data_IF_536245484827
#
_entry.id   IF_536245484827
#
_cell.length_a   1.000
_cell.length_b   1.000
_cell.length_c   1.000
_cell.angle_alpha   90.00
_cell.angle_beta   90.00
_cell.angle_gamma   90.00
#
_symmetry.space_group_name_H-M   'P 1'
#
loop_
_entity.id
_entity.type
_entity.pdbx_description
1 polymer ?
#
# COMPACT_ATOMS: atom_id res chain seq x y z
N UNK A 1 -17.79 9.61 -8.30
CA UNK A 1 -16.73 9.91 -7.34
C UNK A 1 -15.12 10.22 -8.18
N UNK A 2 -14.64 11.38 -7.70
CA UNK A 2 -13.72 11.76 -8.50
C UNK A 2 -12.41 11.14 -7.42
N UNK A 3 -11.19 11.44 -7.96
CA UNK A 3 -9.98 11.33 -7.53
C UNK A 3 -9.61 12.29 -6.16
N UNK A 4 -9.87 13.40 -6.34
CA UNK A 4 -10.47 14.37 -5.39
C UNK A 4 -10.65 13.94 -4.05
N UNK A 5 -11.77 13.39 -4.25
CA UNK A 5 -12.97 12.64 -3.25
C UNK A 5 -12.21 11.61 -2.73
N UNK A 6 -11.69 10.95 -3.47
CA UNK A 6 -10.87 9.28 -2.80
C UNK A 6 -9.55 9.92 -1.93
N UNK A 7 -8.63 11.20 -2.61
CA UNK A 7 -7.71 11.54 -1.76
C UNK A 7 -8.13 12.17 -0.53
N UNK A 8 -9.23 13.19 -0.31
CA UNK A 8 -9.81 13.37 1.11
C UNK A 8 -10.26 12.35 1.78
N UNK A 9 -10.74 11.54 1.15
CA UNK A 9 -10.82 9.59 2.27
C UNK A 9 -9.58 9.01 2.61
N UNK A 10 -8.94 8.90 1.76
CA UNK A 10 -7.07 8.46 2.49
C UNK A 10 -6.99 9.67 2.77
N UNK A 11 -6.94 11.00 2.84
CA UNK A 11 -6.15 11.79 4.40
C UNK A 11 -6.69 11.30 5.25
N UNK A 12 -8.36 10.90 5.59
CA UNK A 12 -8.84 11.10 7.08
C UNK A 12 -8.20 9.36 7.45
N UNK A 13 -7.75 8.36 6.58
CA UNK A 13 -6.72 6.93 7.39
C UNK A 13 -5.82 7.51 7.66
N UNK A 14 -5.03 8.81 7.39
CA UNK A 14 -3.82 9.21 7.95
C UNK A 14 -4.24 10.26 9.19
N UNK A 15 -4.43 9.51 10.39
CA UNK A 15 -5.37 10.53 11.30
C UNK A 15 -4.42 10.69 12.66
N UNK A 16 -2.85 9.63 12.44
CA UNK A 16 -2.15 9.48 13.81
C UNK A 16 -1.18 10.90 13.57
N UNK A 17 -0.77 11.64 14.60
CA UNK A 17 -0.12 12.29 15.16
C UNK A 17 1.32 12.60 14.51
N UNK A 18 1.86 11.56 13.77
CA UNK A 18 3.03 10.93 13.48
C UNK A 18 3.40 11.92 12.49
N UNK A 19 5.04 12.28 11.91
CA UNK A 19 5.26 13.05 10.97
C UNK A 19 5.25 12.66 9.78
N UNK A 20 4.96 11.13 9.91
CA UNK A 20 4.94 10.10 8.22
C UNK A 20 3.59 10.48 7.94
N UNK A 21 2.80 10.80 9.28
CA UNK A 21 1.14 10.48 8.35
C UNK A 21 1.14 11.72 8.02
N UNK A 22 1.20 12.71 9.23
CA UNK A 22 1.23 13.92 8.44
C UNK A 22 1.42 14.39 7.23
N UNK A 23 2.83 14.20 7.12
CA UNK A 23 2.94 14.25 5.54
C UNK A 23 2.63 13.67 4.69
N UNK A 24 1.77 12.43 4.50
CA UNK A 24 0.71 11.62 3.83
C UNK A 24 0.00 12.57 3.69
N UNK A 25 -1.06 12.79 4.87
CA UNK A 25 -2.62 13.59 4.90
C UNK A 25 -2.65 14.83 4.28
N UNK A 26 -0.70 15.69 4.36
CA UNK A 26 -0.62 17.12 3.72
C UNK A 26 -0.43 16.89 2.04
N UNK A 27 0.24 16.49 1.29
CA UNK A 27 0.52 15.33 0.21
C UNK A 27 -1.07 15.39 -0.48
N UNK A 28 -2.05 14.50 0.03
CA UNK A 28 -2.86 14.06 -0.47
C UNK A 28 -4.09 15.40 -1.00
N UNK A 29 -3.80 16.16 0.63
CA UNK A 29 -4.61 17.45 0.46
C UNK A 29 -4.64 18.44 -0.48
N UNK A 30 -2.85 18.54 -0.54
CA UNK A 30 -2.32 19.66 -1.60
C UNK A 30 -2.51 19.00 -2.93
N UNK A 31 -2.80 18.05 -3.24
CA UNK A 31 -2.49 17.28 -4.73
C UNK A 31 -3.65 17.85 -5.35
N UNK A 32 -3.65 17.94 -6.93
CA UNK A 32 -4.90 18.89 -7.67
C UNK A 32 -5.90 17.10 -7.92
N UNK A 33 -5.36 16.49 -7.89
CA UNK A 33 -5.57 14.97 -8.05
C UNK A 33 -6.06 15.08 -9.39
N UNK A 34 -5.74 15.50 -10.26
CA UNK A 34 -5.28 15.01 -11.43
C UNK A 34 -4.30 13.75 -12.08
N UNK A 35 -5.18 13.03 -12.32
CA UNK A 35 -4.18 11.24 -12.70
C UNK A 35 -3.82 11.53 -14.38
N UNK A 36 -3.03 10.99 -14.53
CA UNK A 36 -2.73 10.60 -16.10
C UNK A 36 -3.35 9.57 -16.74
N UNK A 37 -3.39 9.32 -17.77
CA UNK A 37 -3.96 8.50 -18.85
C UNK A 37 -4.01 7.09 -17.98
N UNK A 38 -4.61 6.07 -18.03
CA UNK A 38 -4.50 4.38 -17.48
C UNK A 38 -5.52 3.90 -18.29
N UNK A 39 -5.36 2.63 -18.22
CA UNK A 39 -6.47 1.20 -18.38
C UNK A 39 -7.00 1.03 -17.03
N UNK A 40 -8.00 0.64 -16.82
CA UNK A 40 -8.30 0.25 -15.33
C UNK A 40 -8.17 -1.06 -15.91
N UNK A 41 -7.85 -2.09 -14.24
CA UNK A 41 -7.90 -3.16 -14.43
C UNK A 41 -8.77 -3.99 -13.08
N UNK A 42 -9.65 -4.70 -13.94
CA UNK A 42 -10.39 -5.40 -12.43
C UNK A 42 -9.69 -6.04 -11.48
N UNK A 43 -10.18 -5.14 -9.85
CA UNK A 43 -9.81 -5.82 -8.89
C UNK A 43 -9.91 -7.76 -8.62
N UNK A 44 -9.38 -8.22 -8.24
CA UNK A 44 -9.86 -9.88 -7.71
C UNK A 44 -10.95 -10.02 -7.07
N UNK A 45 -11.23 -11.00 -6.80
CA UNK A 45 -12.47 -11.24 -6.15
C UNK A 45 -12.00 -11.57 -4.39
N UNK A 46 -11.08 -12.10 -4.58
CA UNK A 46 -10.69 -12.08 -2.98
C UNK A 46 -10.33 -10.69 -2.33
N UNK A 47 -9.78 -9.79 -3.14
CA UNK A 47 -9.92 -8.58 -2.24
C UNK A 47 -10.79 -7.62 -2.14
N UNK A 48 -11.93 -7.66 -3.30
CA UNK A 48 -13.27 -7.28 -3.40
C UNK A 48 -14.04 -7.77 -2.15
N UNK A 49 -13.76 -9.17 -1.33
CA UNK A 49 -14.58 -9.50 -0.44
C UNK A 49 -14.01 -9.42 0.79
N UNK A 50 -13.12 -8.83 1.27
CA UNK A 50 -12.12 -8.43 2.42
C UNK A 50 -12.49 -7.15 2.34
N UNK A 51 -12.88 -6.39 1.24
CA UNK A 51 -13.05 -5.03 1.00
C UNK A 51 -14.15 -4.70 1.67
N UNK A 52 -15.59 -5.53 1.49
CA UNK A 52 -16.65 -5.07 1.97
C UNK A 52 -17.20 -5.87 3.10
N UNK A 53 -16.26 -6.28 4.07
CA UNK A 53 -16.25 -7.20 5.11
C UNK A 53 -17.19 -5.76 6.34
N UNK A 54 -17.44 -6.08 7.08
CA UNK A 54 -17.83 -5.17 8.05
C UNK A 54 -17.18 -4.81 8.85
N UNK A 55 -15.94 -4.74 8.93
CA UNK A 55 -14.55 -4.45 9.53
C UNK A 55 -14.02 -3.81 8.50
N UNK A 56 -14.26 -3.89 7.73
CA UNK A 56 -13.22 -3.27 6.64
C UNK A 56 -13.19 -1.79 6.72
N UNK A 57 -12.17 -0.95 6.78
CA UNK A 57 -12.63 0.67 6.91
C UNK A 57 -13.19 1.08 5.34
N UNK A 58 -13.82 2.39 6.04
CA UNK A 58 -15.31 2.84 5.33
C UNK A 58 -14.62 3.62 3.51
N UNK A 59 -13.09 3.69 3.59
CA UNK A 59 -12.57 4.34 2.06
C UNK A 59 -12.11 3.14 1.07
N UNK A 60 -12.96 1.83 1.63
CA UNK A 60 -12.57 0.40 0.57
C UNK A 60 -13.94 0.34 -0.37
N UNK A 61 -15.03 0.91 0.43
CA UNK A 61 -16.28 1.29 -0.72
C UNK A 61 -15.98 2.28 -1.15
N UNK A 62 -14.89 3.35 -1.31
CA UNK A 62 -14.81 4.06 -2.43
C UNK A 62 -13.75 3.62 -3.25
N UNK A 63 -12.84 2.77 -2.86
CA UNK A 63 -11.72 2.22 -3.74
C UNK A 63 -12.16 1.20 -4.73
N UNK A 64 -13.19 0.27 -4.06
CA UNK A 64 -14.09 -0.20 -4.72
C UNK A 64 -14.83 -0.21 -6.30
N UNK A 65 -15.51 1.07 -5.84
CA UNK A 65 -16.18 1.92 -6.77
C UNK A 65 -15.15 3.08 -7.68
N UNK A 66 -13.97 3.07 -7.55
CA UNK A 66 -13.00 3.51 -8.93
C UNK A 66 -12.36 2.72 -9.49
N UNK A 67 -12.44 3.34 -10.73
CA UNK A 67 -11.71 1.69 -11.85
C UNK A 67 -10.32 2.39 -12.40
N UNK A 68 -9.70 1.55 -11.19
CA UNK A 68 -8.49 1.96 -10.70
C UNK A 68 -7.71 0.84 -11.63
N UNK A 69 -6.16 0.71 -12.15
CA UNK A 69 -5.53 -0.02 -12.76
C UNK A 69 -4.80 -1.30 -11.82
N UNK A 70 -5.29 -1.70 -11.42
CA UNK A 70 -4.76 -2.96 -10.29
C UNK A 70 -3.68 -4.01 -10.73
N UNK A 71 -2.61 -3.71 -10.38
CA UNK A 71 -1.47 -4.60 -10.93
C UNK A 71 -0.39 -5.28 -9.53
N UNK A 72 0.44 -5.94 -10.06
CA UNK A 72 1.36 -6.08 -9.17
C UNK A 72 2.81 -5.41 -8.83
N UNK A 73 3.09 -5.32 -7.76
CA UNK A 73 3.98 -4.21 -7.50
C UNK A 73 5.41 -4.16 -8.62
N UNK A 74 5.93 -3.32 -8.63
CA UNK A 74 7.04 -3.15 -9.80
C UNK A 74 8.72 -2.76 -9.23
N UNK A 75 8.62 -2.26 -8.00
CA UNK A 75 9.74 -1.84 -7.05
C UNK A 75 11.05 -2.24 -7.67
N UNK A 76 11.05 -3.79 -8.13
CA UNK A 76 12.37 -4.35 -8.18
C UNK A 76 11.99 -5.18 -9.76
N UNK A 77 13.11 -5.18 -10.50
CA UNK A 77 13.19 -6.36 -11.55
C UNK A 77 13.28 -7.77 -11.78
N UNK A 78 14.55 -8.17 -10.34
CA UNK A 78 14.47 -9.58 -9.78
C UNK A 78 13.42 -10.93 -9.84
N UNK A 79 13.94 -11.57 -10.52
CA UNK A 79 12.83 -12.84 -11.25
C UNK A 79 12.37 -13.07 -9.89
N UNK A 80 13.03 -13.52 -8.75
CA UNK A 80 11.94 -13.64 -7.66
C UNK A 80 10.91 -12.57 -6.84
N UNK A 81 11.59 -11.25 -6.71
CA UNK A 81 10.69 -10.26 -6.68
C UNK A 81 9.08 -10.34 -7.83
N UNK A 82 9.23 -10.55 -9.24
CA UNK A 82 8.56 -10.61 -10.03
C UNK A 82 7.80 -11.78 -9.82
N UNK A 83 7.94 -12.47 -9.08
CA UNK A 83 7.49 -14.06 -9.12
C UNK A 83 6.29 -13.97 -8.06
N UNK A 84 6.96 -13.63 -6.99
CA UNK A 84 6.59 -13.42 -5.35
C UNK A 84 5.42 -11.97 -5.39
N UNK A 85 5.57 -11.33 -6.30
CA UNK A 85 4.33 -10.31 -6.93
C UNK A 85 3.63 -11.21 -7.36
N UNK A 86 3.07 -11.54 -7.99
CA UNK A 86 1.47 -11.96 -8.80
C UNK A 86 0.98 -11.95 -8.21
N UNK A 87 0.54 -12.75 -6.60
CA UNK A 87 -0.55 -12.33 -5.81
C UNK A 87 -0.57 -11.23 -5.17
N UNK A 88 -0.12 -10.41 -5.90
CA UNK A 88 -0.55 -9.00 -5.58
C UNK A 88 -1.13 -8.20 -5.89
N UNK A 89 -2.21 -6.89 -5.54
CA UNK A 89 -2.52 -5.96 -6.43
C UNK A 89 -1.96 -5.23 -5.39
N UNK A 90 -1.46 -3.28 -6.79
CA UNK A 90 -0.99 -2.01 -6.44
C UNK A 90 -1.26 -1.55 -7.13
N UNK A 91 -1.72 -0.11 -6.61
CA UNK A 91 -1.95 0.97 -7.37
C UNK A 91 -1.20 1.79 -6.62
N UNK A 92 0.40 2.72 -7.10
CA UNK A 92 0.43 3.99 -6.44
C UNK A 92 -0.17 4.90 -7.55
N UNK A 93 -1.35 5.50 -6.25
CA UNK A 93 -1.76 6.43 -6.03
C UNK A 93 -0.84 8.32 -6.87
N UNK A 94 -0.30 8.50 -5.48
CA UNK A 94 0.77 9.77 -5.51
C UNK A 94 2.23 9.40 -5.52
N UNK A 95 2.94 9.55 -6.37
CA UNK A 95 4.28 9.56 -6.20
C UNK A 95 5.02 9.52 -7.65
N UNK A 96 6.22 9.26 -8.17
CA UNK A 96 6.75 9.25 -9.39
C UNK A 96 6.44 8.65 -10.48
N UNK A 97 5.91 7.74 -10.37
CA UNK A 97 5.32 6.63 -10.94
C UNK A 97 3.93 6.66 -10.84
N UNK A 98 3.37 7.76 -9.84
CA UNK A 98 1.80 7.36 -9.37
C UNK A 98 0.99 8.03 -10.63
N UNK A 99 -0.41 7.55 -10.54
CA UNK A 99 -1.26 7.75 -11.00
C UNK A 99 -1.69 9.91 -10.83
N UNK A 100 -1.16 10.34 -9.92
CA UNK A 100 -0.75 11.37 -9.95
C UNK A 100 0.95 11.83 -9.50
N UNK A 101 1.32 12.82 -10.25
CA UNK A 101 3.03 12.91 -9.78
C UNK A 101 2.70 13.47 -8.75
N UNK A 102 4.32 12.91 -7.97
CA UNK A 102 5.00 13.64 -6.65
C UNK A 102 6.19 13.62 -6.76
N UNK A 103 7.18 14.25 -6.43
CA UNK A 103 8.66 14.06 -5.75
C UNK A 103 8.93 13.69 -4.56
N UNK A 104 7.79 14.52 -3.67
CA UNK A 104 8.28 13.89 -2.58
C UNK A 104 7.35 12.83 -1.38
N UNK A 105 6.16 11.69 -2.28
CA UNK A 105 6.13 10.97 -1.51
C UNK A 105 5.95 9.67 -2.45
N UNK A 106 5.86 8.63 -2.37
CA UNK A 106 5.04 7.48 -2.84
C UNK A 106 4.28 6.64 -1.93
N UNK A 107 2.81 7.23 -2.22
CA UNK A 107 1.49 6.68 -1.22
C UNK A 107 0.29 5.86 -2.46
N UNK A 108 -0.08 4.71 -2.24
CA UNK A 108 -0.97 4.19 -2.62
C UNK A 108 -1.78 2.93 -1.60
N UNK A 109 -2.56 1.76 -2.71
CA UNK A 109 -2.86 0.98 -1.93
C UNK A 109 -2.57 0.20 -2.35
N UNK A 110 -2.10 -1.09 -1.37
CA UNK A 110 -1.32 -2.50 -1.41
C UNK A 110 -2.62 -3.54 -1.19
N UNK A 111 -2.14 -4.93 -1.48
CA UNK A 111 -2.67 -5.72 -1.13
C UNK A 111 -2.02 -6.98 -1.38
N UNK A 112 -2.38 -8.01 -0.99
CA UNK A 112 -2.16 -10.00 -1.21
C UNK A 112 -3.32 -11.12 -1.10
N UNK A 113 -3.02 -11.64 -1.93
CA UNK A 113 -4.04 -12.74 -2.05
C UNK A 113 -4.09 -13.74 -0.67
N UNK A 114 -4.73 -14.45 -0.44
CA UNK A 114 -4.73 -15.36 0.70
C UNK A 114 -4.05 -16.24 0.79
N UNK A 115 -2.71 -16.64 1.24
CA UNK A 115 -1.85 -18.16 1.59
C UNK A 115 -0.56 -17.37 0.60
N UNK A 116 -0.08 -16.16 0.99
CA UNK A 116 0.62 -15.27 -0.15
C UNK A 116 1.73 -14.40 1.05
N UNK A 117 3.17 -14.95 0.52
CA UNK A 117 4.05 -13.74 1.15
C UNK A 117 5.20 -13.06 0.27
N UNK A 118 5.09 -11.48 1.08
CA UNK A 118 6.18 -10.99 0.51
C UNK A 118 7.54 -10.91 1.12
N UNK A 119 8.58 -11.46 0.97
CA UNK A 119 9.64 -11.58 1.61
C UNK A 119 10.66 -10.53 2.12
N UNK A 120 11.79 -10.67 2.95
CA UNK A 120 12.26 -9.88 3.43
C UNK A 120 12.52 -9.03 2.26
N UNK A 121 12.77 -7.59 2.94
CA UNK A 121 13.18 -6.01 2.30
C UNK A 121 13.51 -5.44 2.72
N UNK A 122 14.34 -4.73 2.18
CA UNK A 122 14.87 -3.05 2.96
C UNK A 122 14.78 -2.38 1.65
N UNK A 123 14.92 -0.68 2.32
CA UNK A 123 14.96 0.43 1.29
C UNK A 123 14.81 1.26 2.40
N UNK A 124 15.41 2.22 1.61
CA UNK A 124 15.99 4.10 2.40
C UNK A 124 14.65 4.43 2.74
N UNK A 125 13.87 4.67 1.99
CA UNK A 125 12.26 5.40 1.84
C UNK A 125 11.97 5.15 3.71
N UNK A 126 11.25 5.94 4.98
CA UNK A 126 10.58 5.65 5.67
C UNK A 126 9.03 5.12 5.47
N UNK A 127 8.64 4.05 5.84
CA UNK A 127 6.62 3.81 5.64
C UNK A 127 6.12 3.37 6.54
N UNK A 128 4.98 3.50 6.30
CA UNK A 128 3.99 2.70 6.96
C UNK A 128 3.07 2.60 6.16
N UNK A 129 2.48 0.97 6.45
CA UNK A 129 1.47 0.48 6.17
C UNK A 129 0.05 1.06 6.95
N UNK A 130 -1.16 1.64 7.11
CA UNK A 130 -2.17 0.99 7.27
C UNK A 130 -3.09 0.36 6.68
N UNK A 131 -3.93 -0.67 7.81
CA UNK A 131 -4.60 -2.08 7.32
C UNK A 131 -6.02 -1.06 7.05
N UNK A 132 -6.58 -1.83 5.91
CA UNK A 132 -7.73 -0.99 5.50
C UNK A 132 -9.11 -2.29 6.07
N UNK A 133 -8.32 -3.70 5.15
CA UNK A 133 -9.51 -4.88 5.09
C UNK A 133 -8.97 -5.71 5.25
N UNK A 134 -9.31 -7.21 6.20
CA UNK A 134 -8.64 -8.37 6.15
C UNK A 134 -7.30 -8.80 7.34
N UNK A 135 -6.99 -9.27 7.19
CA UNK A 135 -5.73 -9.92 7.98
C UNK A 135 -4.62 -9.67 7.40
N UNK A 136 -3.22 -9.71 7.51
CA UNK A 136 -1.80 -10.09 7.48
C UNK A 136 -0.87 -10.13 8.55
N UNK A 137 -0.12 -10.39 8.67
CA UNK A 137 1.26 -10.40 9.39
C UNK A 137 2.36 -9.75 9.17
N UNK A 138 2.80 -9.03 10.11
CA UNK A 138 4.24 -8.80 9.47
C UNK A 138 5.41 -8.53 10.28
N UNK A 139 6.10 -9.06 10.13
CA UNK A 139 7.89 -9.45 10.76
C UNK A 139 8.58 -7.84 10.34
N UNK A 140 9.07 -7.50 11.45
CA UNK A 140 9.56 -5.90 11.32
C UNK A 140 10.94 -6.21 11.74
N UNK A 141 12.04 -6.18 11.59
CA UNK A 141 13.86 -5.96 11.81
C UNK A 141 13.79 -7.56 12.04
N UNK A 142 13.35 -8.26 12.69
CA UNK A 142 13.56 -9.72 13.29
C UNK A 142 11.99 -10.61 12.28
N UNK A 143 12.59 -11.69 12.65
CA UNK A 143 12.16 -12.83 12.36
C UNK A 143 10.55 -13.73 12.70
N UNK A 144 9.90 -12.74 13.91
CA UNK A 144 8.66 -12.69 14.56
C UNK A 144 7.37 -12.47 13.81
N UNK A 145 6.29 -12.74 13.51
CA UNK A 145 5.56 -12.31 12.79
C UNK A 145 3.99 -11.50 14.11
N UNK A 146 3.87 -10.46 13.59
CA UNK A 146 2.96 -10.07 14.42
C UNK A 146 1.28 -9.76 13.50
N UNK A 147 0.42 -10.05 13.83
CA UNK A 147 -0.69 -9.87 13.29
C UNK A 147 -1.29 -8.66 13.25
N UNK A 148 -2.24 -8.32 12.28
CA UNK A 148 -2.73 -7.12 12.17
C UNK A 148 -3.52 -7.18 11.35
N UNK A 149 -4.93 -5.68 12.28
CA UNK A 149 -6.25 -5.74 11.31
C UNK A 149 -6.28 -4.45 11.08
N UNK A 150 -7.88 -4.24 10.51
CA UNK A 150 -8.16 -2.92 9.91
C UNK A 150 -7.67 -1.93 10.94
N UNK A 151 -7.57 -0.91 10.71
CA UNK A 151 -7.35 0.04 11.64
C UNK A 151 -6.00 0.38 12.13
N UNK A 152 -5.27 -1.06 12.40
CA UNK A 152 -3.77 -1.09 12.86
C UNK A 152 -2.76 -0.54 12.20
N UNK A 153 -1.27 -0.46 12.09
CA UNK A 153 -0.30 0.36 11.25
C UNK A 153 0.89 -0.55 11.51
N UNK A 154 1.90 -0.88 10.43
CA UNK A 154 3.01 -0.94 10.78
C UNK A 154 4.30 -0.20 9.99
N UNK A 155 4.45 0.29 11.15
CA UNK A 155 5.83 1.33 10.55
C UNK A 155 7.20 0.77 10.49
N UNK A 156 7.82 1.23 9.33
CA UNK A 156 9.19 0.71 9.43
C UNK A 156 10.27 2.11 8.78
N UNK A 157 10.52 2.19 9.57
CA UNK A 157 12.08 3.43 10.03
C UNK A 157 12.99 2.39 8.41
N UNK A 158 13.63 4.07 7.98
CA UNK A 158 14.54 3.76 7.29
C UNK A 158 15.21 2.46 7.04
N UNK A 159 15.69 1.90 5.95
CA UNK A 159 16.55 0.02 6.13
C UNK A 159 16.38 -0.67 7.29
N UNK A 160 14.75 -0.17 7.75
CA UNK A 160 14.34 -1.77 8.65
C UNK A 160 14.26 -2.74 7.64
N UNK A 161 14.68 -3.95 7.78
CA UNK A 161 14.10 -5.14 7.02
C UNK A 161 12.82 -5.69 7.76
N UNK A 162 12.10 -5.63 6.61
CA UNK A 162 10.51 -6.08 6.59
C UNK A 162 9.60 -6.97 5.82
N UNK A 163 9.08 -8.05 5.83
CA UNK A 163 8.30 -9.13 5.30
C UNK A 163 6.68 -9.26 6.05
N UNK A 164 5.82 -9.18 5.15
CA UNK A 164 4.65 -9.59 5.59
C UNK A 164 4.13 -11.17 4.90
N UNK A 165 2.84 -11.60 5.37
CA UNK A 165 2.00 -12.79 4.70
C UNK A 165 1.13 -12.45 4.93
N UNK A 166 0.19 -13.70 4.12
CA UNK A 166 -1.48 -13.79 4.56
C UNK A 166 -1.52 -15.08 4.85
N UNK A 167 -2.51 -15.32 5.92
CA UNK A 167 -3.02 -16.74 6.06
C UNK A 167 -4.68 -17.30 5.13
N UNK A 168 -5.52 -17.14 5.28
CA UNK A 168 -7.03 -18.00 4.29
C UNK A 168 -7.60 -16.51 4.34
N UNK A 169 -7.39 -15.45 4.58
CA UNK A 169 -8.05 -14.36 3.97
C UNK A 169 -7.00 -13.39 3.57
N UNK A 170 -7.49 -12.75 2.24
CA UNK A 170 -6.88 -11.72 1.78
C UNK A 170 -6.62 -10.38 2.30
N UNK A 171 -5.81 -9.16 2.15
CA UNK A 171 -5.74 -8.16 2.91
C UNK A 171 -5.35 -6.55 1.85
N UNK A 172 -5.89 -5.86 1.94
CA UNK A 172 -6.10 -4.26 1.70
C UNK A 172 -5.61 -3.27 2.81
N UNK A 173 -4.42 -2.56 2.44
CA UNK A 173 -3.68 -1.30 3.22
C UNK A 173 -3.57 -0.17 2.30
N UNK A 174 -3.47 1.09 2.67
CA UNK A 174 -2.74 1.95 2.21
C UNK A 174 -1.48 1.98 2.73
N UNK A 175 -0.66 2.41 1.74
CA UNK A 175 0.76 2.35 2.52
C UNK A 175 1.33 4.04 1.73
N UNK A 176 2.47 4.61 2.59
CA UNK A 176 3.27 5.65 1.66
C UNK A 176 4.85 5.74 2.28
N UNK A 177 5.42 5.95 1.81
CA UNK A 177 7.26 6.40 1.59
C UNK A 177 7.23 7.95 1.72
N UNK A 178 8.10 7.96 2.78
CA UNK A 178 8.67 9.29 2.93
C UNK A 178 10.20 9.09 2.97
N UNK A 179 10.86 10.41 3.04
CA UNK A 179 12.43 10.46 2.98
C UNK A 179 13.06 10.32 1.55
N UNK A 180 14.04 9.47 1.42
CA UNK A 180 14.28 8.74 0.10
C UNK A 180 13.46 7.43 -0.64
N UNK A 181 12.63 8.22 -1.14
CA UNK A 181 11.26 7.71 -1.60
C UNK A 181 11.91 7.00 -3.18
N UNK A 182 13.31 7.14 -3.71
CA UNK A 182 13.82 6.15 -4.78
C UNK A 182 13.76 4.62 -4.42
N UNK A 183 13.82 3.94 -5.67
CA UNK A 183 13.88 2.66 -5.71
C UNK A 183 15.30 2.01 -5.93
N UNK A 184 16.32 3.05 -5.74
CA UNK A 184 17.70 2.72 -6.24
C UNK A 184 18.15 1.27 -5.16
N UNK A 185 17.85 2.01 -3.89
CA UNK A 185 18.37 0.87 -3.04
C UNK A 185 17.22 -0.02 -2.26
N UNK A 186 16.52 -0.51 -2.90
CA UNK A 186 15.96 -1.49 -2.88
C UNK A 186 16.22 -2.83 -2.65
N UNK A 187 16.51 -3.49 -2.00
CA UNK A 187 17.00 -4.87 -1.86
C UNK A 187 15.41 -5.93 -1.19
N UNK A 188 15.66 -6.65 -1.84
CA UNK A 188 14.61 -7.94 -1.89
C UNK A 188 15.61 -9.46 -1.70
N UNK A 189 15.46 -9.70 -0.64
CA UNK A 189 15.86 -11.24 -0.30
C UNK A 189 15.26 -12.62 -0.48
N UNK A 190 13.56 -12.38 -0.37
CA UNK A 190 12.42 -13.31 -0.26
C UNK A 190 12.12 -13.91 0.87
#
# INVERSE_FOLDING_TARGET
>A
MSFKDLFRALADVYCDDTPIEKTARAALLASDAKPSAFTPVALRTPFAEVMKASDAHSVCGQLLRMPLPWVPPKTSSSDKYTEDSKPKAHVELLGPNGLVKSDHVRLGVYGMMPYSAYGMRTHPAEEVYIMLAGRVDWARGQTSYTDHRPGERSYHPSMMAHANRTHASAFMSTYVWTGDISTKNYEYSG
#
